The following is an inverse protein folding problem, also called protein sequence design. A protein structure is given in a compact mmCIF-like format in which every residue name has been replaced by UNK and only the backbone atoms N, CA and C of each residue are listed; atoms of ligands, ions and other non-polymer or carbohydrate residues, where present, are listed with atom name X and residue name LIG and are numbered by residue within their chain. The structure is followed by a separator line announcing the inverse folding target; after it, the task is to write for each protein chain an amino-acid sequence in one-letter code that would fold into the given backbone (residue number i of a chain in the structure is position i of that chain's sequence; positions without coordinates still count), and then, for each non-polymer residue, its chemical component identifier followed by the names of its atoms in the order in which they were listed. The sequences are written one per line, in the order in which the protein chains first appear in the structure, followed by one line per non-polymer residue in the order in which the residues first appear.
data_IF_574465301624
#
_entry.id   IF_574465301624
#
_cell.length_a   1.000
_cell.length_b   1.000
_cell.length_c   1.000
_cell.angle_alpha   90.00
_cell.angle_beta   90.00
_cell.angle_gamma   90.00
#
_symmetry.space_group_name_H-M   'P 1'
#
loop_
_entity.id
_entity.type
_entity.pdbx_description
1 polymer ?
#
# COMPACT_ATOMS: atom_id res chain seq x y z
N UNK A 1 33.51 -0.46 -1.72
CA UNK A 1 32.69 -0.92 -0.38
C UNK A 1 31.59 -1.37 -0.45
N UNK A 2 31.62 -2.85 -0.20
CA UNK A 2 30.56 -3.82 -0.58
C UNK A 2 29.98 -3.91 0.41
N UNK A 3 28.56 -3.25 -0.54
CA UNK A 3 27.09 -3.50 0.38
C UNK A 3 27.00 -5.37 0.69
N UNK A 4 26.64 -5.80 1.30
CA UNK A 4 26.33 -6.97 1.85
C UNK A 4 25.04 -6.94 2.64
N UNK A 5 23.92 -7.01 1.35
CA UNK A 5 22.62 -7.92 1.84
C UNK A 5 22.52 -8.81 3.01
N UNK A 6 22.64 -8.70 3.79
CA UNK A 6 22.02 -9.81 5.08
C UNK A 6 21.05 -10.56 4.24
N UNK A 7 21.40 -11.93 3.49
CA UNK A 7 20.75 -12.70 3.41
C UNK A 7 19.15 -13.30 4.54
N UNK A 8 18.08 -12.27 4.65
CA UNK A 8 16.94 -12.89 5.20
C UNK A 8 16.59 -14.19 4.74
N UNK A 9 17.29 -15.18 5.19
CA UNK A 9 16.67 -16.48 4.75
C UNK A 9 15.47 -16.75 5.74
N UNK A 10 14.87 -17.11 4.79
CA UNK A 10 13.14 -17.75 5.24
C UNK A 10 12.89 -18.47 6.79
N UNK A 11 13.56 -18.60 7.61
CA UNK A 11 13.71 -19.35 8.62
C UNK A 11 13.64 -18.61 10.17
N UNK A 12 12.01 -18.71 10.07
CA UNK A 12 11.55 -18.34 11.83
C UNK A 12 12.21 -17.92 12.59
N UNK A 13 12.40 -16.68 12.27
CA UNK A 13 12.95 -16.17 13.77
C UNK A 13 12.26 -16.27 14.79
N UNK A 14 12.23 -16.64 16.64
CA UNK A 14 11.71 -16.84 17.27
C UNK A 14 10.84 -15.20 17.71
N UNK A 15 11.17 -14.38 17.19
CA UNK A 15 10.89 -12.78 17.35
C UNK A 15 10.14 -12.20 16.51
N UNK A 16 9.65 -12.95 14.97
CA UNK A 16 8.67 -12.42 14.51
C UNK A 16 8.91 -11.47 13.59
N UNK A 17 10.40 -10.99 13.44
CA UNK A 17 10.36 -9.56 12.79
C UNK A 17 10.88 -9.99 11.18
N UNK A 18 9.75 -9.48 10.42
CA UNK A 18 9.64 -9.16 9.10
C UNK A 18 10.68 -8.11 8.47
N UNK A 19 11.37 -8.39 7.85
CA UNK A 19 12.80 -7.81 6.74
C UNK A 19 12.78 -6.76 6.20
N UNK A 20 10.85 -6.73 5.95
CA UNK A 20 10.75 -5.68 4.94
C UNK A 20 9.74 -4.33 5.65
N UNK A 21 9.44 -4.60 6.78
CA UNK A 21 8.76 -3.33 7.56
C UNK A 21 9.69 -2.86 8.51
N UNK A 22 9.67 -1.33 8.34
CA UNK A 22 10.40 -0.69 9.57
C UNK A 22 9.41 -0.39 10.47
N UNK A 23 9.32 -1.50 11.32
CA UNK A 23 8.32 -1.31 12.47
C UNK A 23 9.11 -1.19 13.97
N UNK A 24 8.59 -0.04 14.54
CA UNK A 24 8.91 0.25 15.96
C UNK A 24 9.03 -1.03 16.83
N UNK A 25 9.65 -2.00 17.24
CA UNK A 25 9.49 -2.84 18.10
C UNK A 25 8.90 -1.70 19.45
N UNK A 26 8.38 -2.88 20.08
CA UNK A 26 7.42 -1.98 21.52
C UNK A 26 8.71 -1.96 23.19
N UNK A 27 10.02 -2.08 22.13
CA UNK A 27 11.14 -1.94 22.75
C UNK A 27 11.98 -0.36 22.72
N UNK A 28 11.51 0.21 23.79
CA UNK A 28 11.53 1.95 23.33
C UNK A 28 13.00 2.16 23.16
N UNK A 29 14.04 1.43 23.14
CA UNK A 29 15.67 1.63 23.08
C UNK A 29 16.21 0.93 21.82
N UNK A 30 15.68 1.66 20.48
CA UNK A 30 16.85 2.14 19.29
C UNK A 30 17.17 3.15 19.46
N UNK A 31 18.71 3.03 19.54
CA UNK A 31 19.57 4.13 18.77
C UNK A 31 19.19 3.94 17.29
N UNK A 32 18.16 5.35 17.00
CA UNK A 32 18.29 5.55 15.50
C UNK A 32 19.11 5.77 14.83
N UNK A 33 19.13 4.18 13.84
CA UNK A 33 20.62 4.20 12.91
C UNK A 33 20.64 5.93 12.77
N UNK A 34 21.70 6.64 12.69
CA UNK A 34 22.62 8.04 12.85
C UNK A 34 22.22 8.08 11.53
N UNK A 35 21.16 9.21 11.09
CA UNK A 35 20.09 9.76 9.51
C UNK A 35 21.26 9.79 8.56
N UNK A 36 22.14 9.58 8.41
CA UNK A 36 23.12 9.88 7.74
C UNK A 36 23.60 9.52 6.90
N UNK A 37 23.21 7.71 6.92
CA UNK A 37 23.82 7.00 5.62
C UNK A 37 22.70 6.04 4.37
N UNK A 38 20.89 6.31 5.19
CA UNK A 38 20.10 5.70 4.16
C UNK A 38 19.36 6.99 3.25
N UNK A 39 18.27 6.27 1.88
CA UNK A 39 17.37 6.99 1.48
C UNK A 39 15.96 6.12 1.95
N UNK A 40 15.05 7.23 2.40
CA UNK A 40 13.84 7.19 3.10
C UNK A 40 13.10 7.08 1.36
N UNK A 41 12.46 6.24 0.83
CA UNK A 41 11.34 6.00 -0.34
C UNK A 41 9.50 5.97 0.27
N UNK A 42 8.88 6.53 0.34
CA UNK A 42 6.96 6.06 0.42
C UNK A 42 6.87 6.13 -1.27
N UNK A 43 6.37 4.68 -1.64
CA UNK A 43 5.50 4.33 -2.81
C UNK A 43 4.03 3.57 -2.52
N UNK A 44 3.54 4.78 -2.42
CA UNK A 44 1.85 5.01 -2.39
C UNK A 44 1.13 3.65 -3.65
N UNK A 45 0.14 3.16 -3.33
CA UNK A 45 -0.55 2.72 -4.29
C UNK A 45 -2.09 3.45 -4.22
N UNK A 46 -2.74 3.77 -5.59
CA UNK A 46 -4.39 4.10 -5.38
C UNK A 46 -4.78 3.86 -4.29
N UNK A 47 -6.09 4.54 -3.42
CA UNK A 47 -6.23 3.96 -2.01
C UNK A 47 -7.52 3.31 -2.80
N UNK A 48 -8.20 3.19 -3.80
CA UNK A 48 -9.27 2.55 -4.25
C UNK A 48 -8.86 1.05 -4.99
N UNK A 49 -7.48 0.88 -5.66
CA UNK A 49 -6.89 -0.17 -6.00
C UNK A 49 -6.21 -0.63 -5.15
N UNK A 50 -5.61 -0.32 -4.16
CA UNK A 50 -5.10 -0.94 -2.85
C UNK A 50 -6.69 -1.48 -2.23
N UNK A 51 -7.49 -1.03 -1.82
CA UNK A 51 -8.48 -1.24 -1.35
C UNK A 51 -9.11 -3.13 -1.91
N UNK A 52 -9.32 -2.83 -3.43
CA UNK A 52 -9.85 -3.66 -4.29
C UNK A 52 -9.06 -4.59 -4.66
N UNK A 53 -7.54 -4.39 -4.26
CA UNK A 53 -6.20 -5.35 -4.57
C UNK A 53 -6.48 -6.23 -2.84
N UNK A 54 -6.68 -5.38 -1.72
CA UNK A 54 -7.02 -6.31 -0.73
C UNK A 54 -8.15 -7.19 -0.47
N UNK A 55 -8.91 -6.68 -0.89
CA UNK A 55 -10.37 -7.67 -1.23
C UNK A 55 -9.62 -8.54 -2.12
N UNK A 56 -9.30 -8.49 -2.88
CA UNK A 56 -9.27 -10.26 -3.79
C UNK A 56 -8.25 -11.03 -3.37
N UNK A 57 -7.34 -10.13 -2.30
CA UNK A 57 -6.67 -10.65 -1.77
C UNK A 57 -6.80 -11.42 0.01
N UNK A 58 -8.30 -10.99 0.31
CA UNK A 58 -9.02 -11.50 1.22
C UNK A 58 -9.52 -13.43 0.98
N UNK A 59 -9.16 -13.84 2.45
CA UNK A 59 -9.77 -15.48 2.09
C UNK A 59 -7.95 -16.43 1.95
N UNK A 60 -6.94 -15.53 1.27
CA UNK A 60 -5.60 -16.40 1.07
C UNK A 60 -4.64 -15.63 1.47
N UNK A 61 -4.76 -14.62 1.96
CA UNK A 61 -3.95 -13.74 2.94
C UNK A 61 -4.36 -13.80 4.41
N UNK A 62 -3.79 -14.05 5.47
CA UNK A 62 -4.66 -14.47 7.00
C UNK A 62 -4.24 -12.92 7.58
N UNK A 63 -3.72 -12.28 7.14
CA UNK A 63 -3.52 -11.09 7.54
C UNK A 63 -5.05 -9.65 6.85
N UNK A 64 -5.05 -10.90 6.16
CA UNK A 64 -6.35 -9.61 5.91
C UNK A 64 -7.91 -10.21 5.64
N UNK A 65 -8.45 -9.53 6.93
CA UNK A 65 -9.82 -10.62 7.10
C UNK A 65 -10.57 -9.61 7.77
N UNK A 66 -12.00 -9.57 7.66
CA UNK A 66 -12.56 -8.98 8.39
C UNK A 66 -14.05 -9.81 9.02
N UNK A 67 -15.04 -9.55 9.65
CA UNK A 67 -15.63 -9.60 10.61
C UNK A 67 -16.59 -10.98 9.95
N UNK A 68 -17.26 -10.50 8.59
CA UNK A 68 -18.81 -11.33 8.23
C UNK A 68 -18.15 -11.42 6.61
N UNK A 69 -17.01 -10.74 5.98
CA UNK A 69 -16.70 -10.93 4.60
C UNK A 69 -14.99 -11.74 4.91
N UNK A 70 -14.79 -12.95 5.25
CA UNK A 70 -13.64 -13.32 5.01
C UNK A 70 -13.25 -14.04 3.62
N UNK A 71 -13.89 -13.77 2.75
CA UNK A 71 -13.18 -14.11 1.37
C UNK A 71 -14.14 -13.23 0.36
N UNK A 72 -13.24 -13.10 -0.88
CA UNK A 72 -13.67 -12.44 -2.16
C UNK A 72 -14.95 -13.40 -2.60
N UNK A 73 -14.59 -14.51 -2.27
CA UNK A 73 -15.43 -15.40 -2.66
C UNK A 73 -17.31 -15.70 -1.98
N UNK A 74 -17.15 -14.94 -0.83
CA UNK A 74 -17.89 -15.13 0.23
C UNK A 74 -19.00 -13.71 0.04
N UNK A 75 -18.24 -12.39 -0.76
CA UNK A 75 -19.22 -11.33 -0.04
C UNK A 75 -18.64 -10.80 -1.90
N UNK A 76 -19.56 -9.93 -1.92
CA UNK A 76 -19.06 -8.32 -3.23
C UNK A 76 -18.37 -7.84 -2.76
N UNK A 77 -17.33 -7.18 -3.60
CA UNK A 77 -16.53 -5.69 -2.96
C UNK A 77 -17.52 -4.89 -2.38
N UNK A 78 -18.67 -4.22 -2.75
CA UNK A 78 -19.38 -3.49 -1.83
C UNK A 78 -19.86 -3.76 -0.44
N UNK A 79 -20.03 -5.05 -0.41
CA UNK A 79 -20.78 -5.45 1.06
C UNK A 79 -19.04 -5.86 1.76
N UNK A 80 -18.21 -6.33 0.87
CA UNK A 80 -16.60 -6.25 1.66
C UNK A 80 -16.18 -5.23 2.47
N UNK A 81 -16.24 -3.69 1.52
CA UNK A 81 -15.97 -2.42 2.13
C UNK A 81 -17.22 -2.24 3.15
N UNK A 82 -18.36 -2.68 3.20
CA UNK A 82 -19.23 -1.78 4.14
C UNK A 82 -18.85 -2.65 6.03
N UNK A 83 -17.98 -4.04 5.73
CA UNK A 83 -17.52 -4.33 6.92
C UNK A 83 -15.96 -3.51 7.19
N UNK A 84 -15.31 -3.18 6.03
CA UNK A 84 -14.39 -2.55 6.86
C UNK A 84 -14.44 -0.85 7.67
N UNK A 85 -15.46 -0.39 6.60
CA UNK A 85 -16.31 1.02 7.07
C UNK A 85 -16.27 0.87 8.80
N UNK A 86 -17.22 -0.77 8.88
CA UNK A 86 -17.54 -0.50 10.66
C UNK A 86 -16.46 -0.67 11.06
N UNK A 87 -15.17 -1.66 11.39
CA UNK A 87 -14.45 -2.24 11.83
C UNK A 87 -13.25 -1.02 11.30
N UNK A 88 -13.42 -0.14 10.40
CA UNK A 88 -12.07 0.99 11.43
C UNK A 88 -12.83 1.87 12.41
N UNK A 89 -14.21 1.31 12.67
CA UNK A 89 -14.52 2.53 13.79
C UNK A 89 -13.76 2.48 15.37
N UNK A 90 -13.88 3.33 15.91
CA UNK A 90 -12.44 3.46 17.19
C UNK A 90 -12.54 2.53 18.35
N UNK A 91 -14.02 1.69 18.17
CA UNK A 91 -13.62 0.24 19.14
C UNK A 91 -13.66 -1.20 18.40
N UNK A 92 -12.74 -1.15 17.60
CA UNK A 92 -13.03 -2.71 17.23
C UNK A 92 -11.44 -3.50 16.97
N UNK A 93 -10.15 -2.13 17.13
CA UNK A 93 -9.23 -2.41 16.97
C UNK A 93 -8.77 -2.78 15.67
N UNK A 94 -8.26 -1.90 14.88
CA UNK A 94 -8.53 -1.83 12.91
C UNK A 94 -7.40 -2.55 12.67
N UNK A 95 -7.51 -3.86 11.46
CA UNK A 95 -6.71 -4.62 10.85
C UNK A 95 -6.00 -3.05 10.34
N UNK A 96 -4.87 -3.59 10.10
CA UNK A 96 -3.50 -2.26 9.51
C UNK A 96 -3.60 -2.74 8.33
N UNK A 97 -4.15 -3.62 7.63
CA UNK A 97 -4.53 -3.59 6.12
C UNK A 97 -5.77 -2.76 5.34
N UNK A 98 -6.17 -2.17 6.39
CA UNK A 98 -7.50 -1.26 6.13
C UNK A 98 -7.10 0.36 6.91
N UNK A 99 -6.18 0.41 7.22
CA UNK A 99 -5.63 1.65 7.70
C UNK A 99 -4.86 2.61 6.36
N UNK A 100 -5.37 4.02 6.39
CA UNK A 100 -4.58 4.72 5.77
C UNK A 100 -3.17 4.44 5.78
N UNK A 101 -2.60 4.66 4.44
CA UNK A 101 -1.33 4.59 4.24
C UNK A 101 -0.60 5.48 4.51
N UNK A 102 -0.85 6.37 4.44
CA UNK A 102 -0.74 8.00 5.26
C UNK A 102 -0.49 7.88 6.54
N UNK A 103 -1.00 7.06 7.74
CA UNK A 103 -0.83 6.59 8.82
C UNK A 103 -0.33 5.79 9.50
N UNK A 104 0.12 4.71 8.10
CA UNK A 104 1.12 3.53 8.61
C UNK A 104 2.59 3.88 8.14
N UNK A 105 2.60 5.09 7.01
CA UNK A 105 3.68 5.75 6.91
C UNK A 105 3.81 6.84 7.82
N UNK A 106 3.15 7.15 8.49
CA UNK A 106 3.61 8.07 9.83
C UNK A 106 4.44 9.21 9.16
N UNK A 107 3.37 10.19 8.19
CA UNK A 107 4.68 11.27 7.34
C UNK A 107 4.69 12.40 8.39
N UNK A 108 4.31 12.61 9.33
CA UNK A 108 3.95 13.53 10.74
C UNK A 108 5.37 13.36 11.52
N UNK A 109 6.34 11.60 11.63
CA UNK A 109 7.53 11.19 12.73
C UNK A 109 8.23 10.73 11.54
N UNK A 110 7.99 10.56 10.33
CA UNK A 110 9.07 10.23 9.50
C UNK A 110 9.44 11.38 8.23
N UNK A 111 10.69 11.79 8.30
CA UNK A 111 11.29 12.72 6.63
C UNK A 111 11.70 11.43 5.63
N UNK A 112 10.38 11.63 4.67
CA UNK A 112 10.64 10.66 3.03
C UNK A 112 11.39 11.65 2.12
N UNK A 113 12.45 10.94 1.65
CA UNK A 113 13.78 11.56 0.65
C UNK A 113 12.59 11.66 -0.67
N UNK A 114 11.68 10.34 -1.09
CA UNK A 114 11.11 10.61 -2.04
C UNK A 114 9.71 9.81 -1.80
N UNK A 115 8.63 10.41 -2.84
CA UNK A 115 7.06 10.01 -2.10
C UNK A 115 6.81 9.75 -3.86
N UNK A 116 6.81 8.36 -4.07
CA UNK A 116 6.43 7.98 -5.05
C UNK A 116 4.94 7.01 -5.64
N UNK A 117 4.51 7.12 -6.69
CA UNK A 117 3.01 6.43 -7.36
C UNK A 117 3.68 4.85 -7.96
N UNK A 118 2.43 3.90 -7.15
CA UNK A 118 3.10 2.45 -7.77
C UNK A 118 2.35 2.12 -9.48
N UNK A 119 1.78 2.69 -9.37
CA UNK A 119 0.83 3.35 -11.02
C UNK A 119 2.01 3.91 -11.76
N UNK A 120 2.73 5.18 -11.73
CA UNK A 120 3.22 6.13 -12.72
C UNK A 120 4.49 5.40 -13.02
N UNK A 121 4.64 5.13 -14.63
CA UNK A 121 5.92 4.76 -14.63
C UNK A 121 6.87 5.43 -14.61
N UNK A 122 6.97 6.61 -14.41
CA UNK A 122 8.22 7.40 -14.20
C UNK A 122 8.73 7.42 -12.65
N UNK A 123 7.73 7.36 -12.05
CA UNK A 123 7.82 7.41 -10.59
C UNK A 123 8.33 5.92 -10.04
N UNK A 124 8.00 4.92 -11.14
CA UNK A 124 8.92 3.64 -11.13
C UNK A 124 10.41 3.20 -11.97
N UNK A 125 10.39 3.84 -12.96
CA UNK A 125 11.38 4.26 -13.60
C UNK A 125 12.45 4.70 -12.37
N UNK A 126 12.33 5.72 -12.56
CA UNK A 126 13.43 6.82 -11.33
C UNK A 126 13.81 5.32 -9.97
N UNK A 127 12.54 4.80 -9.61
CA UNK A 127 13.21 3.73 -7.85
C UNK A 127 13.85 2.89 -8.11
N UNK A 128 13.88 2.19 -9.97
CA UNK A 128 14.74 1.38 -10.27
C UNK A 128 15.64 2.03 -10.21
N UNK A 129 16.14 2.99 -11.16
CA UNK A 129 17.43 3.48 -11.58
C UNK A 129 18.05 3.66 -10.27
N UNK A 130 17.61 4.59 -9.31
CA UNK A 130 18.12 4.65 -7.99
C UNK A 130 18.83 3.34 -7.40
N UNK A 131 18.16 1.90 -7.70
CA UNK A 131 18.85 0.84 -7.62
C UNK A 131 19.99 0.63 -8.48
N UNK A 132 19.83 0.95 -9.86
CA UNK A 132 21.07 0.65 -10.80
C UNK A 132 20.73 -0.14 -11.48
N UNK A 133 19.38 -0.07 -11.90
CA UNK A 133 18.77 -0.73 -12.49
C UNK A 133 18.26 0.07 -13.88
N UNK A 134 18.48 -0.74 -15.10
CA UNK A 134 18.45 -0.13 -16.60
C UNK A 134 16.95 0.74 -16.82
N UNK A 135 15.86 -0.40 -16.39
CA UNK A 135 14.53 -0.36 -16.49
C UNK A 135 13.73 -1.38 -15.27
N UNK A 136 12.09 -0.78 -15.01
CA UNK A 136 11.24 -1.42 -14.42
C UNK A 136 11.80 -3.15 -14.44
N UNK A 137 11.86 -4.24 -13.75
CA UNK A 137 11.81 -5.59 -14.04
C UNK A 137 10.56 -6.10 -14.65
N UNK A 138 10.55 -6.75 -15.70
CA UNK A 138 9.08 -7.41 -16.46
C UNK A 138 9.21 -8.16 -15.31
N UNK A 139 7.68 -7.93 -15.33
CA UNK A 139 6.96 -9.39 -14.24
C UNK A 139 7.11 -10.58 -15.17
N UNK A 140 7.57 -11.42 -14.54
CA UNK A 140 7.68 -12.83 -14.74
C UNK A 140 6.70 -14.12 -14.69
N UNK A 141 5.43 -13.31 -13.59
CA UNK A 141 4.19 -13.77 -13.33
C UNK A 141 3.09 -12.23 -13.06
N UNK A 142 2.47 -12.81 -13.82
CA UNK A 142 1.03 -11.60 -14.08
C UNK A 142 0.85 -11.75 -12.74
N UNK A 143 1.05 -10.23 -11.90
CA UNK A 143 0.32 -9.84 -10.66
C UNK A 143 -1.33 -10.36 -11.49
N UNK A 144 -2.04 -10.76 -10.43
CA UNK A 144 -3.70 -10.67 -10.54
C UNK A 144 -4.33 -9.45 -10.76
N UNK A 145 -3.68 -8.48 -11.45
CA UNK A 145 -3.58 -7.04 -11.40
C UNK A 145 -3.99 -6.59 -12.86
N UNK A 146 -4.90 -7.49 -13.44
CA UNK A 146 -5.76 -6.72 -14.78
C UNK A 146 -6.93 -6.86 -14.07
N UNK A 147 -7.39 -5.44 -12.99
CA UNK A 147 -8.75 -5.24 -13.17
C UNK A 147 -9.87 -5.00 -14.08
N UNK A 148 -10.23 -6.47 -14.64
CA UNK A 148 -11.44 -5.89 -15.97
C UNK A 148 -12.16 -4.46 -15.78
N UNK A 149 -12.91 -3.83 -16.59
CA UNK A 149 -13.53 -3.10 -16.30
C UNK A 149 -14.96 -3.78 -16.21
N UNK A 150 -15.16 -4.71 -16.12
CA UNK A 150 -16.31 -5.52 -14.73
C UNK A 150 -15.94 -5.50 -13.58
N UNK A 151 -14.44 -4.96 -12.79
CA UNK A 151 -14.89 -5.15 -11.20
C UNK A 151 -14.90 -3.31 -10.93
N UNK A 152 -15.32 -1.96 -11.78
CA UNK A 152 -15.59 -1.24 -11.08
C UNK A 152 -16.24 -0.97 -10.37
N UNK A 153 -15.77 -0.56 -8.70
CA UNK A 153 -16.47 -0.21 -8.15
C UNK A 153 -17.65 0.91 -8.19
N UNK A 154 -18.91 0.67 -7.66
CA UNK A 154 -20.35 1.84 -7.84
C UNK A 154 -19.73 3.13 -7.16
N UNK A 155 -20.34 3.71 -7.04
CA UNK A 155 -20.26 5.26 -6.44
C UNK A 155 -19.72 5.42 -5.05
N UNK A 156 -21.16 4.52 -4.63
CA UNK A 156 -21.47 4.49 -3.18
C UNK A 156 -20.44 3.88 -2.49
N UNK A 157 -19.80 2.96 -2.95
CA UNK A 157 -18.86 2.25 -2.35
C UNK A 157 -17.32 2.77 -2.83
N UNK A 158 -17.18 3.72 -3.80
CA UNK A 158 -16.50 4.90 -3.80
C UNK A 158 -15.98 6.06 -2.83
N UNK A 159 -17.36 6.44 -2.63
CA UNK A 159 -17.60 7.43 -1.98
C UNK A 159 -17.31 7.28 0.13
N UNK A 160 -17.87 5.44 0.25
CA UNK A 160 -17.17 5.40 1.31
C UNK A 160 -16.11 5.12 1.42
N UNK A 161 -15.13 4.40 0.85
CA UNK A 161 -14.05 4.27 0.80
C UNK A 161 -12.95 5.87 0.65
N UNK A 162 -13.72 6.67 -0.27
CA UNK A 162 -12.91 8.18 0.25
C UNK A 162 -13.30 8.78 1.48
N UNK A 163 -14.02 8.39 2.45
CA UNK A 163 -14.33 8.94 3.64
C UNK A 163 -13.16 8.57 4.46
N UNK A 164 -12.91 7.12 4.32
CA UNK A 164 -11.97 6.36 4.84
C UNK A 164 -10.40 6.95 4.61
N UNK A 165 -10.07 7.10 3.48
CA UNK A 165 -8.83 7.08 2.71
C UNK A 165 -8.34 8.43 2.23
N UNK A 166 -9.35 9.56 3.25
CA UNK A 166 -9.31 10.83 2.66
C UNK A 166 -8.41 11.54 2.69
N UNK A 167 -7.14 11.51 3.60
CA UNK A 167 -5.67 11.72 3.75
C UNK A 167 -4.69 11.08 2.71
N UNK A 168 -5.23 9.87 2.21
CA UNK A 168 -4.51 9.22 1.63
C UNK A 168 -4.75 9.94 -0.31
N UNK A 169 -6.16 9.86 -0.18
CA UNK A 169 -6.70 10.99 -1.37
C UNK A 169 -5.17 12.46 -1.63
N UNK A 170 -6.03 12.88 -0.34
CA UNK A 170 -5.37 14.29 -0.24
C UNK A 170 -4.11 13.85 -0.58
N UNK A 171 -3.23 13.53 -0.23
CA UNK A 171 -2.00 12.91 -0.52
C UNK A 171 -1.28 12.63 -2.04
N UNK A 172 -2.39 11.50 -2.61
CA UNK A 172 -2.41 11.20 -3.70
C UNK A 172 -2.62 11.91 -5.28
N UNK A 173 -4.04 13.13 -4.94
CA UNK A 173 -3.65 14.20 -5.53
C UNK A 173 -2.48 15.44 -5.64
N UNK A 174 -2.11 15.29 -4.54
CA UNK A 174 -1.02 16.13 -4.85
C UNK A 174 0.55 15.43 -5.25
N UNK A 175 0.47 14.87 -5.68
CA UNK A 175 1.81 13.99 -6.49
C UNK A 175 0.88 13.53 -8.25
N UNK A 176 -0.58 14.16 -8.47
CA UNK A 176 -0.65 13.62 -9.83
C UNK A 176 0.05 14.84 -10.48
N UNK A 177 0.03 16.05 -10.23
CA UNK A 177 1.05 17.17 -11.19
C UNK A 177 2.10 16.96 -11.75
N UNK A 178 3.03 15.29 -11.11
CA UNK A 178 4.03 14.74 -12.02
C UNK A 178 3.42 13.90 -12.78
N UNK A 179 2.51 13.50 -13.14
CA UNK A 179 1.76 12.77 -14.37
C UNK A 179 2.00 13.31 -15.57
N UNK A 180 2.73 12.11 -16.33
CA UNK A 180 2.73 12.68 -18.01
C UNK A 180 1.41 12.12 -18.64
N UNK A 181 1.63 12.73 -19.87
CA UNK A 181 0.10 12.27 -20.87
C UNK A 181 0.85 10.55 -21.30
N UNK A 182 -0.20 10.14 -21.31
CA UNK A 182 -0.70 8.29 -21.66
C UNK A 182 0.16 7.38 -20.43
N UNK A 183 0.02 8.04 -19.07
CA UNK A 183 0.60 7.10 -17.57
C UNK A 183 -1.47 6.51 -17.65
N UNK A 184 -1.11 4.93 -17.25
CA UNK A 184 -2.26 4.39 -16.64
C UNK A 184 -3.55 5.21 -15.94
N UNK A 185 -4.57 5.14 -16.28
CA UNK A 185 -6.06 5.66 -15.60
C UNK A 185 -6.03 5.00 -14.66
N UNK A 186 -5.96 4.97 -13.06
CA UNK A 186 -6.23 4.24 -11.71
C UNK A 186 -7.83 4.23 -11.76
N UNK A 187 -8.24 3.97 -10.51
CA UNK A 187 -9.67 4.19 -10.14
C UNK A 187 -10.40 5.37 -9.66
N UNK A 188 -9.01 6.14 -8.90
CA UNK A 188 -9.25 7.52 -8.82
C UNK A 188 -9.56 8.34 -9.93
N UNK A 189 -8.87 7.92 -11.24
CA UNK A 189 -9.56 8.98 -12.34
C UNK A 189 -10.70 8.57 -12.86
N UNK A 190 -11.56 7.51 -12.62
CA UNK A 190 -13.02 7.37 -12.79
C UNK A 190 -13.91 7.83 -11.92
N UNK A 191 -12.95 8.31 -10.52
CA UNK A 191 -14.40 8.65 -9.85
C UNK A 191 -14.17 10.44 -9.11
N UNK A 192 -12.98 10.96 -9.76
CA UNK A 192 -13.21 12.27 -9.85
C UNK A 192 -13.95 13.06 -11.18
#
# INVERSE_FOLDING_TARGET
MSITIENCTTKTNPGGVRCAEARRSGQKNFTYMEEQNYTTILILRDPFERALSAYHNSGTNPHIYTQHCKSFKDCTFDRWVDDIVDQLKPKFGGNEHFLPQTRIAQLDEMNYHYLLRMSSRQDLDFFFGLLGLDSIPEKKNKSKNSNKRTDMPNNRTMSKLASVYKEDLILWQSLLHRRQEGEELTLYDYWN
#
